data_IF_871757377339
#
_entry.id   IF_871757377339
#
_cell.length_a   1.000
_cell.length_b   1.000
_cell.length_c   1.000
_cell.angle_alpha   90.00
_cell.angle_beta   90.00
_cell.angle_gamma   90.00
#
_symmetry.space_group_name_H-M   'P 1'
#
loop_
_entity.id
_entity.type
_entity.pdbx_description
1 polymer ?
#
# COMPACT_ATOMS: atom_id res chain seq x y z
N UNK A 1 -8.05 16.94 5.43
CA UNK A 1 -8.95 16.26 5.58
C UNK A 1 -8.35 15.05 6.21
N UNK A 2 -9.63 14.90 7.18
CA UNK A 2 -9.44 13.21 8.14
C UNK A 2 -10.69 12.17 7.60
N UNK A 3 -10.33 10.77 7.58
CA UNK A 3 -11.84 10.46 7.15
C UNK A 3 -11.96 9.69 8.65
N UNK A 4 -13.55 9.78 9.05
CA UNK A 4 -13.67 9.17 9.83
C UNK A 4 -13.67 7.85 10.45
N UNK A 5 -13.48 7.16 11.72
CA UNK A 5 -13.66 5.95 12.14
C UNK A 5 -14.40 5.07 11.28
N UNK A 6 -14.07 3.54 11.36
CA UNK A 6 -15.79 2.96 11.14
C UNK A 6 -15.41 3.23 8.95
N UNK A 7 -15.31 4.45 8.24
CA UNK A 7 -15.24 5.00 7.15
C UNK A 7 -14.67 3.41 6.31
N UNK A 8 -15.32 3.40 5.16
CA UNK A 8 -14.71 2.30 3.90
C UNK A 8 -13.91 3.60 3.13
N UNK A 9 -12.75 3.67 2.96
CA UNK A 9 -11.64 4.23 1.84
C UNK A 9 -11.14 3.41 0.82
N UNK A 10 -10.61 4.05 0.10
CA UNK A 10 -9.96 3.58 -0.92
C UNK A 10 -8.50 3.75 -1.05
N UNK A 11 -7.45 2.68 -0.52
CA UNK A 11 -6.22 2.86 -0.78
C UNK A 11 -5.99 2.39 -2.23
N UNK A 12 -5.08 3.38 -3.24
CA UNK A 12 -4.97 3.33 -4.93
C UNK A 12 -3.28 3.32 -4.93
N UNK A 13 -3.05 2.85 -5.38
CA UNK A 13 -1.91 2.98 -6.13
C UNK A 13 -1.75 3.10 -7.45
N UNK A 14 -1.12 4.74 -7.89
CA UNK A 14 -1.36 4.93 -8.91
C UNK A 14 0.28 5.28 -9.29
N UNK A 15 0.11 5.05 -11.44
CA UNK A 15 1.43 5.86 -12.01
C UNK A 15 0.81 5.85 -13.57
N UNK A 16 1.54 6.94 -13.93
CA UNK A 16 1.35 7.64 -15.11
C UNK A 16 -0.33 7.95 -14.87
N UNK A 17 -0.55 8.49 -14.33
CA UNK A 17 -2.55 8.61 -14.37
C UNK A 17 -3.18 7.29 -14.08
N UNK A 18 -2.98 6.13 -14.36
CA UNK A 18 -3.49 5.15 -14.14
C UNK A 18 -3.48 4.28 -12.51
N UNK A 19 -4.54 3.95 -12.43
CA UNK A 19 -4.78 3.35 -11.35
C UNK A 19 -4.15 1.43 -11.33
N UNK A 20 -3.21 1.53 -10.56
CA UNK A 20 -2.46 -0.03 -10.59
C UNK A 20 -3.33 -1.03 -9.74
N UNK A 21 -3.71 -0.51 -8.49
CA UNK A 21 -4.62 -1.16 -7.24
C UNK A 21 -5.77 -0.56 -6.82
N UNK A 22 -6.74 -0.98 -6.55
CA UNK A 22 -7.39 -0.62 -5.72
C UNK A 22 -7.46 -1.48 -3.94
N UNK A 23 -7.48 -1.06 -3.07
CA UNK A 23 -7.71 -1.90 -2.06
C UNK A 23 -8.83 -1.02 -1.11
N UNK A 24 -9.69 -1.51 -0.75
CA UNK A 24 -10.98 -1.06 0.11
C UNK A 24 -10.66 -1.22 1.53
N UNK A 25 -10.16 -0.37 2.75
CA UNK A 25 -10.23 -0.47 3.71
C UNK A 25 -10.55 0.65 4.74
N UNK A 26 -10.72 -0.09 6.06
CA UNK A 26 -11.81 0.56 6.89
C UNK A 26 -11.01 1.25 8.18
N UNK A 27 -11.03 2.59 7.93
CA UNK A 27 -10.73 3.44 8.54
C UNK A 27 -10.67 3.07 10.43
N UNK A 28 -9.72 2.56 11.31
CA UNK A 28 -9.57 2.37 12.52
C UNK A 28 -9.23 3.84 13.26
N UNK A 29 -8.37 4.56 12.82
CA UNK A 29 -8.06 5.90 12.95
C UNK A 29 -7.61 6.85 12.09
N UNK A 30 -7.88 8.10 12.13
CA UNK A 30 -6.97 8.94 11.70
C UNK A 30 -6.75 10.40 12.17
N UNK A 31 -5.91 10.63 12.92
CA UNK A 31 -5.39 11.25 13.91
C UNK A 31 -3.72 12.04 13.42
N UNK A 32 -3.40 13.20 14.87
CA UNK A 32 -1.89 13.61 14.56
C UNK A 32 -0.98 12.81 13.86
N UNK A 33 -0.72 11.30 14.46
CA UNK A 33 -0.19 10.56 14.22
C UNK A 33 -0.03 9.71 12.78
N UNK A 34 -1.40 9.66 12.15
CA UNK A 34 -1.36 9.24 10.59
C UNK A 34 -2.68 8.51 10.14
N UNK A 35 -2.94 7.88 9.38
CA UNK A 35 -3.93 7.22 8.73
C UNK A 35 -3.27 5.77 8.62
N UNK A 36 -4.83 4.93 9.72
CA UNK A 36 -4.54 3.68 10.02
C UNK A 36 -6.18 2.78 9.64
N UNK A 37 -5.92 2.20 8.35
CA UNK A 37 -6.80 1.15 7.80
C UNK A 37 -6.61 0.00 8.39
N UNK A 38 -7.61 -0.77 8.08
CA UNK A 38 -7.76 -2.35 7.82
C UNK A 38 -8.44 -2.74 6.45
N UNK A 39 -7.64 -3.73 5.89
CA UNK A 39 -7.74 -4.04 4.46
C UNK A 39 -8.13 -6.12 5.42
N UNK A 40 -9.24 -6.18 4.89
CA UNK A 40 -10.00 -7.36 5.31
C UNK A 40 -9.58 -8.98 4.64
N UNK A 41 -9.48 -9.85 5.00
CA UNK A 41 -9.46 -10.85 3.93
C UNK A 41 -10.39 -11.24 3.13
N UNK A 42 -9.97 -11.60 2.36
CA UNK A 42 -11.40 -11.77 0.71
C UNK A 42 -12.09 -10.71 1.10
N UNK A 43 -11.67 -9.22 1.11
CA UNK A 43 -12.03 -8.42 0.51
C UNK A 43 -11.84 -7.77 -1.21
N UNK A 44 -13.31 -7.79 -1.70
CA UNK A 44 -12.92 -7.30 -2.97
C UNK A 44 -12.25 -6.23 -3.49
N UNK A 45 -11.43 -6.51 -4.61
CA UNK A 45 -10.48 -5.67 -4.93
C UNK A 45 -10.07 -5.56 -6.35
N UNK A 46 -9.17 -4.09 -6.82
CA UNK A 46 -9.08 -3.94 -7.97
C UNK A 46 -6.96 -4.36 -8.29
N UNK A 47 -7.04 -4.83 -9.14
CA UNK A 47 -5.86 -4.84 -9.16
C UNK A 47 -5.64 -4.92 -10.97
N UNK A 48 -4.35 -4.36 -11.47
CA UNK A 48 -3.90 -4.70 -13.02
C UNK A 48 -4.17 -5.96 -13.38
N UNK A 49 -4.42 -6.06 -14.56
CA UNK A 49 -4.16 -7.31 -15.03
C UNK A 49 -4.38 -7.45 -16.89
N UNK A 50 -3.19 -8.01 -17.47
CA UNK A 50 -3.41 -8.40 -18.71
C UNK A 50 -4.79 -8.66 -19.35
N UNK A 51 -5.03 -8.55 -20.99
CA UNK A 51 -6.62 -8.93 -21.34
C UNK A 51 -6.65 -10.15 -21.08
N UNK A 52 -5.75 -10.76 -21.15
CA UNK A 52 -5.73 -12.45 -21.14
C UNK A 52 -5.44 -12.80 -19.36
N UNK A 53 -5.80 -12.13 -18.25
CA UNK A 53 -5.68 -12.03 -16.58
C UNK A 53 -4.21 -12.75 -16.17
N UNK A 54 -3.32 -12.56 -16.71
CA UNK A 54 -1.83 -12.41 -16.44
C UNK A 54 -1.68 -11.25 -15.36
N UNK A 55 -0.54 -11.13 -14.92
CA UNK A 55 -0.73 -10.02 -13.42
C UNK A 55 1.14 -9.79 -13.73
N UNK A 56 1.81 -8.81 -13.27
CA UNK A 56 3.37 -8.30 -13.77
C UNK A 56 4.08 -9.35 -12.94
N UNK A 57 3.98 -10.25 -12.67
CA UNK A 57 4.63 -11.15 -11.94
C UNK A 57 4.99 -12.28 -13.03
N UNK A 58 4.01 -12.40 -13.98
CA UNK A 58 4.25 -13.37 -15.56
C UNK A 58 5.12 -12.67 -16.58
N UNK A 59 5.80 -11.56 -16.56
CA UNK A 59 6.47 -10.66 -17.27
C UNK A 59 7.89 -9.87 -16.83
N UNK A 60 8.59 -10.17 -17.84
CA UNK A 60 9.79 -8.92 -17.64
C UNK A 60 9.29 -7.49 -17.31
N UNK A 61 9.39 -6.65 -16.66
CA UNK A 61 8.98 -5.37 -16.13
C UNK A 61 8.83 -4.71 -17.58
N UNK A 62 9.83 -4.86 -18.30
CA UNK A 62 9.45 -3.78 -19.80
C UNK A 62 8.23 -4.32 -20.54
N UNK A 63 8.39 -5.70 -20.46
CA UNK A 63 6.97 -6.18 -21.39
C UNK A 63 5.73 -5.81 -20.74
N UNK A 64 5.83 -5.79 -19.25
CA UNK A 64 4.50 -5.62 -18.30
C UNK A 64 4.43 -3.98 -19.10
N UNK A 65 5.01 -3.27 -18.97
CA UNK A 65 4.59 -1.92 -19.06
C UNK A 65 4.31 -1.54 -20.31
N UNK A 66 5.02 -2.23 -21.71
CA UNK A 66 4.14 -2.40 -22.76
C UNK A 66 2.77 -3.45 -23.40
N UNK A 67 2.28 -4.28 -22.38
CA UNK A 67 1.38 -4.71 -22.29
C UNK A 67 0.01 -4.15 -21.73
N UNK A 68 -1.24 -4.18 -22.85
CA UNK A 68 -2.54 -3.68 -22.80
C UNK A 68 -3.12 -4.62 -21.17
N UNK A 69 -3.20 -3.60 -20.74
CA UNK A 69 -4.13 -3.53 -19.25
C UNK A 69 -5.10 -2.90 -18.78
N UNK A 70 -5.76 -3.53 -17.56
CA UNK A 70 -6.81 -2.65 -16.91
C UNK A 70 -7.10 -3.00 -15.58
N UNK A 71 -6.83 -2.74 -14.42
CA UNK A 71 -7.32 -3.04 -13.32
C UNK A 71 -8.80 -3.75 -13.39
N UNK A 72 -8.45 -4.97 -12.94
CA UNK A 72 -9.99 -6.04 -12.91
C UNK A 72 -10.45 -6.52 -11.38
N UNK A 73 -11.21 -6.78 -11.08
CA UNK A 73 -11.81 -7.33 -10.16
C UNK A 73 -11.06 -8.49 -9.86
N UNK A 74 -10.78 -8.61 -8.07
CA UNK A 74 -10.06 -9.46 -7.87
C UNK A 74 -10.64 -9.84 -5.80
N UNK A 75 -9.99 -11.08 -5.26
CA UNK A 75 -10.15 -10.54 -4.09
C UNK A 75 -8.67 -10.84 -2.96
N UNK A 76 -8.50 -10.31 -2.32
CA UNK A 76 -7.89 -10.07 -1.28
C UNK A 76 -7.42 -11.35 -1.00
N UNK A 77 -6.22 -12.14 -1.24
CA UNK A 77 -5.68 -13.71 -0.73
C UNK A 77 -5.21 -13.73 0.07
N UNK A 78 -4.19 -12.36 0.60
CA UNK A 78 -3.80 -12.86 2.08
C UNK A 78 -4.60 -12.62 2.93
N UNK A 79 -3.82 -12.59 4.79
CA UNK A 79 -4.46 -12.96 6.27
C UNK A 79 -4.83 -11.08 5.89
N UNK A 80 -6.00 -10.84 6.55
CA UNK A 80 -6.05 -9.06 6.75
C UNK A 80 -5.07 -8.68 7.34
N UNK A 81 -5.10 -7.63 6.86
CA UNK A 81 -3.59 -6.40 7.22
C UNK A 81 -3.88 -5.16 7.38
N UNK A 82 -3.53 -5.10 8.49
CA UNK A 82 -3.20 -3.74 9.02
C UNK A 82 -2.34 -2.37 8.16
N UNK A 83 -2.53 -1.11 8.08
CA UNK A 83 -2.03 -0.19 6.82
C UNK A 83 -1.72 1.19 7.29
N UNK A 84 -0.44 1.40 7.52
CA UNK A 84 -0.64 3.07 8.34
C UNK A 84 -0.02 3.39 7.66
N UNK A 85 -0.07 5.19 7.48
CA UNK A 85 0.11 5.78 6.75
C UNK A 85 0.42 7.58 7.38
N UNK A 86 2.06 6.98 7.63
CA UNK A 86 2.18 8.25 8.65
C UNK A 86 2.12 10.18 7.64
N UNK A 87 1.78 10.74 8.52
CA UNK A 87 1.42 12.15 7.72
C UNK A 87 3.08 12.77 7.16
N UNK A 88 2.66 13.45 5.88
CA UNK A 88 3.82 13.78 4.81
C UNK A 88 4.95 12.83 4.81
N UNK A 89 4.88 11.44 5.10
CA UNK A 89 6.01 10.84 4.75
C UNK A 89 5.66 9.62 3.76
N UNK A 90 7.14 9.37 3.13
CA UNK A 90 7.31 8.82 1.50
C UNK A 90 7.28 7.33 1.73
N UNK A 91 6.63 6.79 2.84
CA UNK A 91 6.21 5.45 2.99
C UNK A 91 4.72 4.92 3.88
N UNK A 92 4.36 3.74 3.83
CA UNK A 92 3.28 2.89 4.62
C UNK A 92 4.02 2.40 5.20
N UNK A 93 3.56 1.73 6.11
CA UNK A 93 3.87 0.64 7.66
C UNK A 93 2.73 -0.31 7.71
N UNK A 94 2.91 -1.43 7.12
CA UNK A 94 2.10 -2.44 7.15
C UNK A 94 2.07 -3.77 8.10
N UNK A 95 1.26 -4.39 8.45
CA UNK A 95 1.12 -5.42 9.84
C UNK A 95 0.97 -6.43 9.41
N UNK A 96 1.59 -7.44 8.56
CA UNK A 96 1.27 -8.53 8.47
C UNK A 96 0.64 -9.20 9.80
N UNK A 97 0.20 -11.18 9.41
CA UNK A 97 -0.15 -11.39 10.33
C UNK A 97 -0.54 -13.03 9.10
N UNK A 98 -0.44 -13.92 10.24
CA UNK A 98 -0.39 -15.08 9.70
C UNK A 98 -1.95 -15.27 9.72
N UNK A 99 -2.60 -16.72 9.09
CA UNK A 99 -3.93 -17.02 8.57
C UNK A 99 -4.61 -17.16 10.52
N UNK A 100 -4.47 -17.28 11.41
CA UNK A 100 -4.78 -17.45 12.51
C UNK A 100 -4.67 -15.49 13.27
N UNK A 101 -4.22 -15.00 12.68
CA UNK A 101 -4.10 -13.41 12.76
C UNK A 101 -3.37 -12.76 13.83
N UNK A 102 -2.23 -13.25 14.09
CA UNK A 102 -1.43 -13.11 15.01
C UNK A 102 -0.39 -12.33 13.84
N UNK A 103 0.53 -11.10 14.83
CA UNK A 103 1.47 -9.77 13.97
C UNK A 103 2.42 -10.89 13.53
N UNK A 104 2.93 -10.72 12.53
CA UNK A 104 4.14 -11.77 11.87
C UNK A 104 5.76 -11.12 11.85
N UNK A 105 5.39 -9.67 10.49
CA UNK A 105 6.23 -8.92 10.59
C UNK A 105 5.49 -7.19 10.37
N UNK A 106 6.49 -6.23 10.49
CA UNK A 106 6.09 -5.20 9.57
C UNK A 106 6.69 -5.39 7.89
N UNK A 107 6.36 -4.69 7.75
CA UNK A 107 6.55 -4.78 6.04
C UNK A 107 6.32 -3.06 5.64
N UNK A 108 7.62 -2.22 4.91
CA UNK A 108 7.53 -0.70 5.12
C UNK A 108 7.37 -0.79 3.64
N UNK A 109 6.34 -0.53 2.93
CA UNK A 109 6.13 -0.05 1.28
C UNK A 109 7.09 1.32 1.21
N UNK A 110 7.90 1.71 0.46
CA UNK A 110 8.61 3.08 0.12
C UNK A 110 7.38 3.09 -1.16
N UNK A 111 6.64 4.35 -0.94
CA UNK A 111 6.13 5.13 -1.96
C UNK A 111 5.69 6.40 -1.79
N UNK A 112 5.35 7.45 -2.74
CA UNK A 112 5.27 8.49 -3.09
C UNK A 112 3.76 9.10 -1.56
N UNK A 113 4.38 10.27 -0.78
CA UNK A 113 2.87 10.54 -0.02
C UNK A 113 2.16 10.64 -0.32
N UNK A 114 0.86 9.90 0.36
CA UNK A 114 -0.36 9.56 0.14
C UNK A 114 -1.24 10.79 -0.23
N UNK A 115 -1.68 11.30 -1.28
CA UNK A 115 -2.77 12.63 -1.74
C UNK A 115 -4.45 12.02 -1.22
N UNK A 116 -4.78 12.49 -0.63
CA UNK A 116 -5.85 12.35 0.02
C UNK A 116 -7.28 12.58 -0.52
N UNK A 117 -8.64 12.57 -0.84
CA UNK A 117 -9.35 12.64 -1.54
C UNK A 117 -10.31 11.48 -1.30
N UNK A 118 -11.94 12.92 -1.16
CA UNK A 118 -13.62 12.69 -0.70
C UNK A 118 -14.11 13.83 -1.79
N UNK A 119 -15.09 13.16 -2.38
CA UNK A 119 -15.66 13.76 -2.97
C UNK A 119 -17.39 13.66 -2.44
N UNK A 120 -17.58 12.95 -1.51
CA UNK A 120 -18.89 12.73 -0.53
C UNK A 120 -19.46 11.24 -0.83
N UNK A 121 -19.40 10.72 -1.89
CA UNK A 121 -19.88 9.23 -2.22
C UNK A 121 -18.83 8.01 -2.04
N UNK A 122 -17.30 8.58 -2.44
CA UNK A 122 -16.23 7.88 -2.13
C UNK A 122 -14.76 8.61 -1.73
N UNK A 123 -14.02 8.17 -1.01
CA UNK A 123 -13.06 8.65 -0.17
C UNK A 123 -11.74 7.82 -0.58
N UNK A 124 -10.79 8.45 -0.07
CA UNK A 124 -9.42 7.43 -0.45
C UNK A 124 -8.42 8.05 -0.46
N UNK A 125 -7.18 7.18 -0.86
CA UNK A 125 -5.30 8.02 -0.86
C UNK A 125 -5.18 7.32 -2.26
N UNK A 126 -4.20 8.46 -2.99
CA UNK A 126 -3.87 7.64 -3.90
C UNK A 126 -2.44 7.35 -3.64
N UNK A 127 -1.63 7.03 -3.87
CA UNK A 127 -0.02 6.72 -3.35
C UNK A 127 0.60 6.44 -5.13
N UNK A 128 2.12 6.61 -4.88
CA UNK A 128 2.90 5.67 -6.17
C UNK A 128 3.74 4.55 -5.56
N UNK A 129 3.52 3.54 -5.42
CA UNK A 129 4.83 2.30 -5.15
C UNK A 129 5.88 2.73 -5.96
N UNK A 130 7.18 2.56 -5.19
CA UNK A 130 8.46 2.54 -5.78
C UNK A 130 9.32 1.74 -5.47
N UNK A 131 8.68 0.41 -5.46
CA UNK A 131 8.91 -1.03 -5.68
C UNK A 131 10.32 -1.52 -4.59
N UNK A 132 10.74 0.04 -3.76
CA UNK A 132 11.60 -0.62 -3.40
C UNK A 132 11.01 -1.00 -1.03
N UNK A 133 11.25 -1.66 -0.71
CA UNK A 133 10.49 -2.13 0.41
C UNK A 133 11.44 -2.55 2.24
N UNK A 134 10.98 -2.17 3.08
CA UNK A 134 11.94 -3.02 4.09
C UNK A 134 10.67 -3.84 4.74
N UNK A 135 11.30 -4.97 5.10
CA UNK A 135 10.38 -6.01 6.01
C UNK A 135 11.22 -6.33 7.45
N UNK A 136 10.49 -5.90 8.14
CA UNK A 136 11.12 -5.87 10.02
C UNK A 136 10.51 -6.89 10.89
N UNK A 137 11.13 -7.29 11.73
CA UNK A 137 10.61 -8.17 12.94
C UNK A 137 10.50 -7.49 14.16
N UNK A 138 9.50 -7.99 15.35
CA UNK A 138 9.52 -7.45 16.32
C UNK A 138 10.68 -7.07 17.32
N UNK A 139 11.75 -7.64 16.85
CA UNK A 139 13.31 -7.70 17.44
C UNK A 139 14.36 -6.43 16.44
N UNK A 140 13.52 -6.23 15.81
CA UNK A 140 14.47 -4.57 15.26
C UNK A 140 15.20 -5.20 13.88
N UNK A 141 14.93 -6.47 13.79
CA UNK A 141 15.83 -6.71 12.56
C UNK A 141 15.11 -6.67 11.22
N UNK A 142 15.97 -6.33 10.25
CA UNK A 142 15.66 -6.05 8.55
C UNK A 142 16.53 -6.37 8.06
N UNK A 143 15.76 -6.41 6.86
CA UNK A 143 16.43 -6.57 5.65
C UNK A 143 15.63 -5.49 4.27
N UNK A 144 16.31 -5.38 3.60
CA UNK A 144 16.25 -4.72 2.09
C UNK A 144 15.25 -5.79 1.34
N UNK A 145 13.66 -5.63 0.84
CA UNK A 145 13.13 -6.88 -0.07
C UNK A 145 13.15 -5.81 -1.58
N UNK A 146 13.38 -6.78 -2.71
CA UNK A 146 13.14 -5.95 -3.73
C UNK A 146 13.99 -4.96 -4.59
N UNK A 147 15.08 -5.11 -4.01
CA UNK A 147 16.85 -4.43 -4.48
C UNK A 147 16.84 -4.84 -6.31
N UNK A 148 16.53 -5.93 -6.38
CA UNK A 148 16.61 -6.16 -7.83
C UNK A 148 15.89 -5.67 -8.40
N UNK A 149 14.70 -5.81 -8.51
CA UNK A 149 13.41 -5.05 -9.12
C UNK A 149 13.55 -3.49 -9.28
N UNK A 150 13.95 -3.38 -8.12
CA UNK A 150 13.90 -1.50 -7.59
C UNK A 150 15.33 -1.15 -9.13
N UNK A 151 16.63 -2.46 -9.20
CA UNK A 151 17.67 -1.67 -9.84
C UNK A 151 17.37 -1.91 -11.43
N UNK A 152 16.36 -3.01 -11.54
CA UNK A 152 15.92 -3.15 -12.56
C UNK A 152 15.11 -2.21 -13.62
N UNK A 153 14.38 -1.75 -12.93
CA UNK A 153 13.33 -0.52 -13.16
C UNK A 153 13.87 0.57 -13.17
N UNK A 154 14.27 0.91 -12.50
CA UNK A 154 15.92 2.22 -12.34
C UNK A 154 16.62 2.41 -14.16
N UNK A 155 16.99 1.15 -14.25
CA UNK A 155 17.55 1.00 -15.80
C UNK A 155 16.92 1.17 -16.64
N UNK A 156 15.38 1.50 -16.49
CA UNK A 156 14.56 1.69 -17.95
C UNK A 156 13.91 3.02 -17.40
N UNK A 157 14.19 4.04 -17.38
CA UNK A 157 13.76 5.59 -17.23
C UNK A 157 12.84 6.38 -18.08
N UNK A 158 12.54 5.04 -18.62
CA UNK A 158 11.47 5.62 -20.09
C UNK A 158 10.17 4.90 -19.58
N UNK A 159 10.14 4.34 -18.77
CA UNK A 159 9.30 3.26 -18.47
C UNK A 159 8.92 3.02 -17.18
N UNK A 160 9.61 3.90 -16.49
CA UNK A 160 9.49 3.70 -14.77
C UNK A 160 9.42 5.03 -14.30
N UNK A 161 8.46 5.29 -13.15
CA UNK A 161 7.86 6.29 -12.88
C UNK A 161 8.36 6.79 -11.77
N UNK A 162 9.79 6.63 -11.13
CA UNK A 162 10.19 6.78 -9.97
C UNK A 162 11.29 7.82 -10.08
N UNK A 163 11.27 9.02 -9.81
CA UNK A 163 11.96 10.48 -10.73
C UNK A 163 13.42 10.40 -9.98
N UNK A 164 13.56 10.29 -8.56
CA UNK A 164 14.94 10.01 -7.75
C UNK A 164 14.70 9.02 -6.98
N UNK A 165 15.86 8.35 -7.29
CA UNK A 165 16.68 6.50 -6.31
C UNK A 165 16.93 7.30 -5.13
N UNK A 166 18.06 8.33 -5.19
CA UNK A 166 18.51 8.85 -3.94
C UNK A 166 17.37 9.12 -2.97
N UNK A 167 16.77 9.26 -2.98
CA UNK A 167 15.07 10.12 -1.98
C UNK A 167 14.61 9.08 -1.56
N UNK A 168 14.23 8.03 -2.31
CA UNK A 168 13.69 6.54 -2.15
C UNK A 168 14.77 5.81 -1.15
N UNK A 169 15.98 5.31 -1.14
CA UNK A 169 16.88 5.07 -0.22
C UNK A 169 17.17 6.02 0.90
N UNK A 170 16.95 7.24 0.58
CA UNK A 170 17.21 8.04 1.86
C UNK A 170 15.61 8.05 2.74
N UNK A 171 14.88 7.84 2.25
CA UNK A 171 13.56 7.39 2.91
C UNK A 171 13.42 6.29 3.87
N UNK A 172 14.34 5.00 3.17
CA UNK A 172 14.11 3.74 3.75
C UNK A 172 15.19 3.66 4.61
N UNK A 173 16.33 4.19 4.49
CA UNK A 173 17.31 4.68 5.88
C UNK A 173 16.88 4.98 6.80
N UNK A 174 15.89 6.02 6.50
CA UNK A 174 15.23 6.73 8.02
C UNK A 174 14.53 6.39 8.24
N UNK A 175 13.61 5.39 7.87
CA UNK A 175 13.09 4.34 8.47
C UNK A 175 13.64 3.20 9.36
N UNK A 176 14.55 2.57 9.30
CA UNK A 176 15.59 1.91 9.50
C UNK A 176 15.63 2.31 10.54
N UNK A 177 16.51 3.49 10.78
CA UNK A 177 17.00 4.16 12.31
C UNK A 177 15.86 4.24 13.33
N UNK A 178 14.07 4.44 12.91
CA UNK A 178 12.82 4.13 13.63
C UNK A 178 13.26 2.80 14.28
N UNK A 179 13.33 1.70 13.29
CA UNK A 179 13.47 0.42 13.38
C UNK A 179 14.10 0.24 14.82
N UNK A 180 15.47 0.20 14.30
CA UNK A 180 16.37 -0.04 15.00
C UNK A 180 16.68 0.73 16.25
N UNK A 181 15.76 1.79 16.29
CA UNK A 181 15.58 2.19 17.90
C UNK A 181 14.09 2.06 18.75
N UNK A 182 13.53 1.10 18.23
CA UNK A 182 11.94 0.25 18.48
C UNK A 182 11.21 1.89 18.30
N UNK A 183 11.21 2.78 17.80
CA UNK A 183 10.29 4.29 17.95
C UNK A 183 8.97 3.32 17.16
N UNK A 184 8.32 4.31 17.41
CA UNK A 184 7.00 4.05 16.83
C UNK A 184 6.54 4.38 15.33
N UNK A 185 6.16 3.67 14.48
CA UNK A 185 5.37 2.35 14.99
C UNK A 185 6.18 1.19 15.09
N UNK A 186 6.64 1.18 15.01
CA UNK A 186 7.69 0.03 15.34
C UNK A 186 8.30 -0.50 17.13
N UNK A 187 7.54 0.15 17.74
CA UNK A 187 7.51 0.08 19.19
C UNK A 187 6.46 -1.02 19.85
N UNK A 188 5.60 -2.00 19.23
CA UNK A 188 4.98 -3.26 19.34
C UNK A 188 3.26 -2.13 19.27
N UNK A 189 3.30 -0.94 19.06
CA UNK A 189 2.60 -0.50 19.11
C UNK A 189 1.26 -1.31 17.44
N UNK A 190 -0.03 -1.92 18.32
CA UNK A 190 -0.46 -2.39 17.07
C UNK A 190 -0.94 -3.70 16.46
N UNK A 191 0.05 -4.29 17.23
CA UNK A 191 0.84 -5.85 16.66
C UNK A 191 -0.51 -6.73 17.52
N UNK A 192 -0.58 -6.58 18.55
CA UNK A 192 -1.61 -6.65 19.10
C UNK A 192 -3.32 -6.92 18.33
N UNK A 193 -3.08 -5.59 17.52
CA UNK A 193 -4.35 -6.05 17.16
C UNK A 193 -5.32 -6.60 16.33
N UNK A 194 -6.96 -6.76 16.95
CA UNK A 194 -7.62 -7.51 16.08
C UNK A 194 -8.82 -7.02 15.89
N UNK A 195 -9.37 -6.89 14.33
CA UNK A 195 -10.54 -6.39 13.62
C UNK A 195 -12.12 -7.25 15.05
N UNK A 196 -12.68 -5.78 14.60
CA UNK A 196 -13.76 -6.00 14.95
C UNK A 196 -14.60 -7.45 14.26
N UNK A 197 -15.03 -8.46 15.34
CA UNK A 197 -15.74 -9.75 14.39
C UNK A 197 -16.88 -9.11 13.46
N UNK A 198 -17.59 -8.30 13.88
CA UNK A 198 -18.96 -7.83 13.38
C UNK A 198 -18.39 -7.23 12.12
N UNK A 199 -17.40 -6.70 11.70
CA UNK A 199 -17.16 -6.13 10.41
C UNK A 199 -16.84 -6.95 9.53
N UNK A 200 -17.94 -7.05 8.11
CA UNK A 200 -18.04 -7.49 7.38
C UNK A 200 -17.03 -7.65 6.06
N UNK A 201 -15.75 -7.93 5.05
CA UNK A 201 -15.22 -7.44 4.07
C UNK A 201 -15.96 -7.26 2.91
N UNK A 202 -16.36 -5.90 2.39
CA UNK A 202 -16.23 -5.29 1.33
C UNK A 202 -16.26 -6.58 0.18
N UNK A 203 -17.63 -7.12 -0.21
CA UNK A 203 -18.30 -8.04 -1.71
C UNK A 203 -18.03 -7.80 -2.72
N UNK A 204 -17.79 -6.72 -2.77
CA UNK A 204 -17.62 -5.82 -4.34
C UNK A 204 -16.96 -4.44 -3.88
N UNK A 205 -16.47 -4.11 -5.21
CA UNK A 205 -15.80 -2.64 -5.44
C UNK A 205 -17.08 -1.80 -5.11
N UNK A 206 -16.07 -0.70 -4.03
CA UNK A 206 -17.29 0.56 -3.75
C UNK A 206 -17.45 0.92 -5.26
N UNK A 207 -18.35 1.84 -5.55
CA UNK A 207 -18.69 2.84 -6.18
C UNK A 207 -17.66 4.22 -6.43
N UNK A 208 -17.30 4.32 -7.80
CA UNK A 208 -16.52 5.31 -7.63
C UNK A 208 -14.95 5.12 -7.67
N UNK A 209 -14.21 3.80 -7.64
CA UNK A 209 -13.24 3.16 -7.35
C UNK A 209 -12.49 3.59 -8.47
N UNK A 210 -13.20 3.49 -9.39
CA UNK A 210 -11.87 3.90 -10.71
C UNK A 210 -12.41 5.24 -11.18
N UNK A 211 -12.77 6.22 -10.34
CA UNK A 211 -12.67 7.63 -10.79
C UNK A 211 -11.61 8.19 -10.85
N UNK A 212 -11.33 9.49 -12.19
CA UNK A 212 -9.64 9.58 -12.24
C UNK A 212 -9.39 9.95 -11.09
N UNK A 213 -7.62 9.55 -11.67
CA UNK A 213 -6.59 9.73 -10.27
C UNK A 213 -7.01 10.73 -9.80
N UNK A 214 -5.99 11.37 -8.75
CA UNK A 214 -5.66 12.69 -8.19
C UNK A 214 -4.46 13.14 -8.76
N UNK A 215 -4.50 14.61 -9.24
CA UNK A 215 -3.31 15.33 -9.92
C UNK A 215 -2.80 15.56 -8.47
N UNK A 216 -1.20 15.03 -8.91
CA UNK A 216 -0.57 15.73 -7.73
C UNK A 216 -0.08 17.18 -8.06
N UNK A 217 -0.20 18.19 -7.08
CA UNK A 217 -0.12 19.74 -7.36
C UNK A 217 1.18 19.87 -6.77
#
# INVERSE_FOLDING_TARGET
>A
MRFEPGRLILHRDTHHGRIAFVHPGRVISDDDRGLLIWVARGAAIAVERTLDGRGPRDFPFADWMAAAKQPRAAAWNGPGVLRFFPPGENHSVWFFRDDEGSFTEYYVNLEETAVRWDDGEAAGIDVTDQDLDIVARADGTWFWKDEDEFAERLARPDLYWVPDEAAVWAEGRRVIKKIEAGEFPFDGTWVDFRPDPSWTAPTELPQGWDRPVTTRS
#
